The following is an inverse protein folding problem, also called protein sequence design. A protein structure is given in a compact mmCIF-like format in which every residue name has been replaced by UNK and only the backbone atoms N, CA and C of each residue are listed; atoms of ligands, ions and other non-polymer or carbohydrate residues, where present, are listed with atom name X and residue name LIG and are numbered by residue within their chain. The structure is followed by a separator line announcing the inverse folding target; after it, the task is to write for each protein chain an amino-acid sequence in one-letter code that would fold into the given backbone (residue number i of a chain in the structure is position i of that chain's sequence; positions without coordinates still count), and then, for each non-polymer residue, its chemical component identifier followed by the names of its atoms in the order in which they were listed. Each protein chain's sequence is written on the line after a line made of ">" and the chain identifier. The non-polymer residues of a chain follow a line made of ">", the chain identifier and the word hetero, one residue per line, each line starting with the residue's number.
data_IF_828492226183
#
_entry.id   IF_828492226183
#
_cell.length_a   1.000
_cell.length_b   1.000
_cell.length_c   1.000
_cell.angle_alpha   90.00
_cell.angle_beta   90.00
_cell.angle_gamma   90.00
#
_symmetry.space_group_name_H-M   'P 1'
#
loop_
_entity.id
_entity.type
_entity.pdbx_description
1 polymer ?
#
# COMPACT_ATOMS: atom_id res chain seq x y z
N UNK A 1 -20.24 12.23 21.63
CA UNK A 1 -20.24 13.55 20.67
C UNK A 1 -18.48 14.26 20.96
N UNK A 2 -18.72 14.90 22.22
CA UNK A 2 -17.67 15.83 21.95
C UNK A 2 -15.97 15.47 21.86
N UNK A 3 -15.58 14.58 22.67
CA UNK A 3 -14.67 13.77 22.24
C UNK A 3 -14.24 13.25 20.23
N UNK A 4 -15.62 12.84 19.54
CA UNK A 4 -15.79 12.24 18.32
C UNK A 4 -15.58 14.14 17.36
N UNK A 5 -15.99 15.46 18.22
CA UNK A 5 -15.84 16.34 17.50
C UNK A 5 -14.43 16.74 17.39
N UNK A 6 -13.78 16.66 18.52
CA UNK A 6 -12.70 16.75 19.07
C UNK A 6 -11.23 16.13 18.02
N UNK A 7 -11.81 14.71 18.17
CA UNK A 7 -10.90 14.01 17.01
C UNK A 7 -11.07 14.24 15.60
N UNK A 8 -12.12 14.60 15.30
CA UNK A 8 -12.70 15.26 14.28
C UNK A 8 -11.75 16.48 13.82
N UNK A 9 -11.38 17.26 14.50
CA UNK A 9 -10.63 18.79 14.56
C UNK A 9 -9.36 18.18 14.24
N UNK A 10 -9.07 16.93 14.70
CA UNK A 10 -7.29 16.44 14.28
C UNK A 10 -6.90 15.50 13.29
N UNK A 11 -7.96 15.10 12.57
CA UNK A 11 -8.00 14.23 11.72
C UNK A 11 -8.68 14.67 10.48
N UNK A 12 -9.16 16.04 10.38
CA UNK A 12 -9.66 16.65 8.91
C UNK A 12 -8.88 16.93 7.80
N UNK A 13 -7.44 16.66 8.05
CA UNK A 13 -6.59 16.83 6.86
C UNK A 13 -6.20 15.49 6.21
N UNK A 14 -6.63 14.27 6.91
CA UNK A 14 -7.08 13.36 6.00
C UNK A 14 -8.31 12.68 5.75
N UNK A 15 -9.63 13.73 6.38
CA UNK A 15 -10.73 13.34 5.89
C UNK A 15 -10.89 13.47 4.46
N UNK A 16 -10.28 15.03 3.88
CA UNK A 16 -10.78 15.43 3.10
C UNK A 16 -9.83 15.16 1.84
N UNK A 17 -8.90 13.50 1.92
CA UNK A 17 -8.04 12.77 1.19
C UNK A 17 -9.19 11.88 0.52
N UNK A 18 -9.74 11.42 1.37
CA UNK A 18 -10.91 10.34 0.53
C UNK A 18 -11.69 10.40 0.23
N UNK A 19 -12.64 11.52 -0.68
CA UNK A 19 -13.11 12.09 -1.61
C UNK A 19 -12.19 11.68 -3.11
N UNK A 20 -10.99 12.33 -2.96
CA UNK A 20 -9.98 12.34 -3.31
C UNK A 20 -9.59 10.73 -4.55
N UNK A 21 -9.60 9.71 -3.15
CA UNK A 21 -9.54 8.61 -3.64
C UNK A 21 -10.57 7.61 -4.17
N UNK A 22 -11.66 8.13 -3.69
CA UNK A 22 -12.99 7.45 -4.19
C UNK A 22 -13.38 8.08 -5.58
N UNK A 23 -12.67 9.15 -5.96
CA UNK A 23 -12.65 9.54 -7.56
C UNK A 23 -11.69 8.75 -8.22
N UNK A 24 -10.36 7.95 -7.55
CA UNK A 24 -9.67 7.07 -8.49
C UNK A 24 -10.09 6.03 -8.72
N UNK A 25 -11.06 5.23 -7.23
CA UNK A 25 -11.62 4.42 -7.79
C UNK A 25 -12.51 4.46 -8.60
N UNK A 26 -13.06 5.48 -8.82
CA UNK A 26 -14.33 5.75 -9.60
C UNK A 26 -13.91 5.28 -11.19
N UNK A 27 -12.58 5.91 -11.79
CA UNK A 27 -12.05 5.80 -12.61
C UNK A 27 -11.68 4.58 -13.04
N UNK A 28 -11.29 3.63 -12.06
CA UNK A 28 -10.65 2.14 -12.11
C UNK A 28 -12.36 1.23 -12.28
N UNK A 29 -13.16 1.88 -11.72
CA UNK A 29 -14.69 1.15 -11.64
C UNK A 29 -15.06 1.35 -12.81
N UNK A 30 -15.58 2.41 -13.38
CA UNK A 30 -16.16 2.96 -14.34
C UNK A 30 -15.50 3.14 -16.10
N UNK A 31 -14.35 3.12 -15.61
CA UNK A 31 -13.82 3.17 -17.44
C UNK A 31 -12.82 1.99 -17.60
N UNK A 32 -12.67 2.04 -18.90
CA UNK A 32 -11.34 0.25 -18.94
C UNK A 32 -9.93 0.36 -18.06
N UNK A 33 -9.56 1.00 -17.03
CA UNK A 33 -8.52 1.11 -16.31
C UNK A 33 -8.21 -0.46 -15.82
N UNK A 34 -9.02 -0.68 -14.72
CA UNK A 34 -8.44 -2.02 -14.38
C UNK A 34 -8.14 -2.52 -15.42
N UNK A 35 -8.99 -2.93 -16.58
CA UNK A 35 -8.76 -4.10 -17.81
C UNK A 35 -6.90 -3.60 -18.44
N UNK A 36 -6.74 -2.01 -18.49
CA UNK A 36 -5.39 -1.74 -19.36
C UNK A 36 -4.38 -2.65 -18.00
N UNK A 37 -4.50 -2.12 -16.83
CA UNK A 37 -3.69 -2.43 -15.53
C UNK A 37 -3.81 -3.83 -15.55
N UNK A 38 -5.32 -4.78 -15.52
CA UNK A 38 -4.95 -5.93 -15.38
C UNK A 38 -3.80 -6.60 -16.28
N UNK A 39 -3.66 -5.83 -17.84
CA UNK A 39 -2.79 -6.56 -19.18
C UNK A 39 -1.46 -6.20 -18.48
N UNK A 40 -1.49 -4.77 -18.19
CA UNK A 40 0.50 -4.39 -17.83
C UNK A 40 0.55 -5.52 -16.49
N UNK A 41 0.39 -5.90 -15.63
CA UNK A 41 0.57 -6.49 -15.04
C UNK A 41 0.69 -7.99 -15.70
N UNK A 42 0.18 -8.61 -15.96
CA UNK A 42 0.39 -10.02 -17.04
C UNK A 42 1.16 -9.97 -18.01
N UNK A 43 1.42 -9.22 -18.85
CA UNK A 43 2.46 -8.77 -19.46
C UNK A 43 3.61 -8.47 -19.25
N UNK A 44 4.08 -7.73 -17.93
CA UNK A 44 4.96 -7.59 -17.07
C UNK A 44 5.80 -8.94 -16.54
N UNK A 45 4.82 -9.74 -15.76
CA UNK A 45 5.08 -10.35 -14.42
C UNK A 45 4.56 -11.69 -15.27
N UNK A 46 5.17 -13.04 -14.34
CA UNK A 46 5.03 -14.65 -14.49
C UNK A 46 4.92 -14.90 -13.30
N UNK A 47 4.06 -16.03 -12.98
CA UNK A 47 3.65 -16.41 -11.88
C UNK A 47 4.88 -16.57 -10.77
N UNK A 48 6.17 -16.01 -10.89
CA UNK A 48 7.13 -16.42 -10.04
C UNK A 48 7.60 -15.05 -9.45
N UNK A 49 7.21 -14.26 -10.54
CA UNK A 49 7.44 -12.70 -10.29
C UNK A 49 6.50 -11.65 -9.55
N UNK A 50 5.41 -11.84 -10.01
CA UNK A 50 3.69 -11.24 -9.71
C UNK A 50 4.01 -10.65 -8.02
N UNK A 51 4.02 -11.50 -7.35
CA UNK A 51 4.09 -10.95 -6.03
C UNK A 51 5.28 -10.14 -5.29
N UNK A 52 6.38 -10.84 -6.02
CA UNK A 52 7.33 -9.13 -5.87
C UNK A 52 7.21 -7.98 -6.45
N UNK A 53 6.50 -7.73 -7.92
CA UNK A 53 5.83 -6.83 -8.34
C UNK A 53 5.27 -5.96 -7.78
N UNK A 54 3.89 -7.00 -7.27
CA UNK A 54 3.12 -6.10 -6.82
C UNK A 54 3.20 -5.67 -5.69
N UNK A 55 4.41 -6.30 -4.47
CA UNK A 55 4.52 -6.23 -3.84
C UNK A 55 5.52 -4.15 -3.48
N UNK A 56 6.50 -4.19 -4.72
CA UNK A 56 7.03 -3.07 -4.97
C UNK A 56 6.14 -1.83 -5.44
N UNK A 57 5.03 -2.38 -6.61
CA UNK A 57 4.02 -1.46 -6.63
C UNK A 57 3.34 -1.19 -5.51
N UNK A 58 2.63 -2.06 -4.63
CA UNK A 58 1.86 -1.48 -3.47
C UNK A 58 2.70 -0.10 -2.96
N UNK A 59 3.90 -0.32 -2.80
CA UNK A 59 4.81 0.61 -1.25
C UNK A 59 5.09 2.08 -2.33
N UNK A 60 5.32 1.63 -3.80
CA UNK A 60 5.34 2.97 -4.49
C UNK A 60 4.30 3.44 -4.62
N UNK A 61 2.96 2.55 -4.49
CA UNK A 61 1.71 3.70 -4.88
C UNK A 61 0.93 4.14 -3.51
N UNK A 62 0.96 3.76 -2.34
CA UNK A 62 1.60 4.09 -1.23
C UNK A 62 1.52 5.44 -1.17
N UNK A 63 2.85 5.81 -1.13
CA UNK A 63 3.05 7.40 -0.98
C UNK A 63 2.08 8.50 -2.36
N UNK A 64 1.39 8.10 -3.69
CA UNK A 64 -0.07 8.49 -3.82
C UNK A 64 -1.25 7.89 -3.12
N UNK A 65 -1.52 7.40 -2.55
CA UNK A 65 -2.90 6.99 -1.90
C UNK A 65 -2.42 6.34 -0.21
N UNK A 66 -2.04 7.38 0.52
CA UNK A 66 -1.35 6.78 2.10
C UNK A 66 -2.97 6.57 2.82
N UNK A 67 -2.95 5.34 2.23
CA UNK A 67 -4.47 4.98 3.46
C UNK A 67 -4.99 2.87 2.65
N UNK A 68 -4.00 2.47 3.23
CA UNK A 68 -4.38 0.73 2.88
C UNK A 68 -5.30 0.38 2.59
N UNK A 69 -6.66 0.69 2.84
CA UNK A 69 -7.97 0.12 2.64
C UNK A 69 -8.31 1.07 1.48
N UNK A 70 -8.24 2.41 0.99
CA UNK A 70 -8.65 3.00 -0.08
C UNK A 70 -7.86 2.77 -1.18
N UNK A 71 -6.71 2.69 -0.85
CA UNK A 71 -5.95 1.53 -2.08
C UNK A 71 -5.62 0.75 -2.56
N UNK A 72 -5.77 -0.35 -1.59
CA UNK A 72 -7.17 -1.54 -1.54
C UNK A 72 -7.69 -1.87 -2.34
N UNK A 73 -9.01 -0.66 -2.40
CA UNK A 73 -10.20 -1.18 -3.19
C UNK A 73 -9.57 -0.08 -4.33
N UNK A 74 -8.54 0.49 -4.86
CA UNK A 74 -8.31 1.28 -5.69
C UNK A 74 -7.33 -0.44 -7.07
N UNK A 75 -6.75 -0.78 -6.31
CA UNK A 75 -5.90 -2.12 -6.29
C UNK A 75 -6.58 -3.52 -6.59
N UNK A 76 -7.72 -3.94 -6.42
CA UNK A 76 -8.29 -5.39 -6.32
C UNK A 76 -8.41 -5.53 -7.55
N UNK A 77 -9.32 -4.34 -8.18
CA UNK A 77 -9.96 -4.81 -9.07
C UNK A 77 -9.08 -5.21 -10.37
N UNK A 78 -7.97 -4.67 -10.13
CA UNK A 78 -6.78 -4.91 -11.48
C UNK A 78 -5.79 -5.99 -11.02
N UNK A 79 -5.40 -6.31 -9.61
CA UNK A 79 -4.31 -7.31 -9.13
C UNK A 79 -4.85 -8.75 -8.70
N UNK A 80 -5.99 -8.59 -8.16
CA UNK A 80 -6.79 -9.77 -8.47
C UNK A 80 -7.19 -10.81 -10.03
N UNK A 81 -7.93 -9.93 -10.70
CA UNK A 81 -7.80 -10.57 -11.79
C UNK A 81 -6.24 -10.65 -12.64
N UNK A 82 -5.16 -9.77 -12.36
CA UNK A 82 -4.06 -10.38 -12.98
C UNK A 82 -3.46 -11.50 -12.28
N UNK A 83 -3.17 -11.67 -10.68
CA UNK A 83 -3.19 -12.86 -9.93
C UNK A 83 -3.70 -14.12 -10.90
N UNK A 84 -5.06 -14.05 -10.91
CA UNK A 84 -5.72 -15.02 -11.12
C UNK A 84 -5.40 -15.86 -12.83
N UNK A 85 -5.33 -14.88 -13.38
CA UNK A 85 -4.13 -14.97 -14.94
C UNK A 85 -3.00 -15.77 -14.79
N UNK A 86 -2.31 -15.27 -14.10
CA UNK A 86 -0.79 -15.91 -13.69
C UNK A 86 -0.93 -16.78 -12.52
N UNK A 87 -1.96 -17.74 -12.33
CA UNK A 87 -2.10 -18.94 -11.85
C UNK A 87 -1.77 -18.70 -9.96
N UNK A 88 -2.28 -17.86 -9.73
CA UNK A 88 -1.40 -17.05 -8.13
C UNK A 88 -3.30 -16.62 -7.49
N UNK A 89 -3.01 -17.72 -6.04
CA UNK A 89 -4.08 -17.69 -5.68
C UNK A 89 -4.19 -16.32 -4.54
N UNK A 90 -5.19 -15.87 -4.71
CA UNK A 90 -5.69 -14.10 -4.09
C UNK A 90 -5.36 -14.59 -3.16
N UNK A 91 -5.13 -15.53 -2.03
CA UNK A 91 -4.37 -15.05 -0.77
C UNK A 91 -3.29 -14.36 -0.24
N UNK A 92 -2.42 -14.97 -1.57
CA UNK A 92 -1.10 -14.81 -1.80
C UNK A 92 -0.75 -13.32 -2.52
N UNK A 93 -1.77 -12.72 -2.90
CA UNK A 93 -2.29 -11.36 -3.64
C UNK A 93 -2.13 -10.46 -2.78
N UNK A 94 -3.39 -10.70 -1.65
CA UNK A 94 -3.92 -9.93 -1.18
C UNK A 94 -2.68 -9.74 0.33
N UNK A 95 -1.84 -10.34 0.81
CA UNK A 95 -0.78 -10.51 1.27
C UNK A 95 0.60 -9.71 0.58
N UNK A 96 0.93 -10.37 -0.33
CA UNK A 96 1.56 -9.11 -0.93
C UNK A 96 1.29 -7.38 -1.36
N UNK A 97 0.33 -7.75 -1.09
CA UNK A 97 -0.45 -5.68 -1.61
C UNK A 97 -0.05 -5.59 0.35
N UNK A 98 -0.63 -6.28 1.24
CA UNK A 98 -0.91 -5.63 2.67
C UNK A 98 0.53 -5.01 3.01
N UNK A 99 1.38 -6.30 2.58
CA UNK A 99 3.35 -5.92 3.11
C UNK A 99 3.58 -4.88 2.31
N UNK A 100 3.51 -4.73 1.14
CA UNK A 100 3.78 -3.56 0.11
C UNK A 100 3.10 -2.32 0.46
N UNK A 101 2.28 -2.22 1.04
CA UNK A 101 1.44 -0.84 1.63
C UNK A 101 2.16 -0.60 2.91
N UNK A 102 2.72 -1.07 3.94
CA UNK A 102 2.89 -1.05 4.64
C UNK A 102 4.68 -1.18 5.10
N UNK A 103 5.37 -1.27 3.59
CA UNK A 103 6.76 -0.67 3.49
C UNK A 103 7.13 0.40 3.75
N UNK A 104 6.29 1.34 3.24
CA UNK A 104 6.52 2.57 2.61
C UNK A 104 6.14 3.63 4.10
N UNK A 105 5.37 2.92 4.47
CA UNK A 105 5.45 3.59 6.17
C UNK A 105 6.31 3.67 7.28
N UNK A 106 7.36 3.29 6.98
CA UNK A 106 8.78 3.41 8.15
C UNK A 106 9.30 4.65 7.18
N UNK A 107 9.00 5.20 5.71
CA UNK A 107 9.76 6.59 5.77
C UNK A 107 8.65 7.92 5.81
N UNK A 108 7.35 7.19 5.31
CA UNK A 108 6.37 8.40 6.04
C UNK A 108 5.60 7.43 6.93
N UNK A 109 5.94 8.12 8.31
CA UNK A 109 5.40 7.12 9.03
C UNK A 109 3.94 8.01 9.79
N UNK A 110 2.70 8.23 9.10
CA UNK A 110 1.73 8.80 9.72
C UNK A 110 1.27 7.90 11.16
N UNK A 111 1.22 6.85 11.10
CA UNK A 111 1.16 5.81 12.28
C UNK A 111 1.80 7.00 13.86
N UNK A 112 2.91 7.11 13.47
CA UNK A 112 4.08 7.50 14.41
C UNK A 112 3.55 9.18 15.45
N UNK A 113 2.58 9.82 14.30
CA UNK A 113 2.45 10.95 14.92
C UNK A 113 1.57 11.40 15.76
N UNK A 114 0.73 10.25 16.58
CA UNK A 114 0.05 10.48 17.79
C UNK A 114 1.17 9.99 18.88
N UNK A 115 2.07 9.06 18.21
CA UNK A 115 2.96 8.31 19.47
C UNK A 115 3.77 9.40 19.82
N UNK A 116 4.87 10.10 18.95
CA UNK A 116 5.43 11.42 18.78
C UNK A 116 4.76 12.53 19.48
N UNK A 117 3.67 12.78 19.64
CA UNK A 117 2.82 13.41 20.27
C UNK A 117 3.22 13.73 21.90
N UNK A 118 2.84 12.03 22.39
CA UNK A 118 2.88 11.41 23.82
C UNK A 118 4.66 11.68 24.14
N UNK A 119 5.58 10.96 23.59
CA UNK A 119 6.86 10.78 23.59
C UNK A 119 7.99 12.11 23.99
N UNK A 120 6.54 13.37 23.28
CA UNK A 120 7.27 14.93 22.90
C UNK A 120 8.58 14.71 22.25
N UNK A 121 8.66 13.99 20.93
CA UNK A 121 9.62 13.51 20.01
C UNK A 121 8.97 14.22 18.78
N UNK A 122 10.24 15.10 17.85
CA UNK A 122 9.89 15.71 17.37
C UNK A 122 10.11 14.38 15.74
N UNK A 123 9.42 14.71 14.54
CA UNK A 123 9.35 13.36 13.58
C UNK A 123 11.03 13.38 13.33
N UNK A 124 11.73 14.49 12.75
CA UNK A 124 12.97 14.20 12.29
C UNK A 124 14.25 13.45 13.47
N UNK A 125 13.58 13.08 14.90
CA UNK A 125 14.69 12.83 15.88
C UNK A 125 14.42 11.13 15.72
N UNK A 126 13.29 10.67 14.22
CA UNK A 126 13.34 9.21 14.56
C UNK A 126 13.50 8.47 13.07
N UNK A 127 13.27 9.64 12.21
CA UNK A 127 13.54 9.50 10.93
C UNK A 127 14.82 8.51 10.54
N UNK A 128 16.06 9.16 10.50
CA UNK A 128 17.28 8.09 10.37
C UNK A 128 17.34 6.70 10.59
N UNK A 129 16.80 6.31 12.19
CA UNK A 129 16.59 4.66 12.34
C UNK A 129 15.30 3.92 11.40
N UNK A 130 14.55 4.67 11.21
CA UNK A 130 12.99 4.47 9.91
C UNK A 130 13.71 4.00 8.48
N UNK A 131 14.54 5.01 8.06
CA UNK A 131 15.15 4.69 6.91
C UNK A 131 16.30 3.52 7.13
N UNK A 132 17.13 3.20 8.17
CA UNK A 132 17.73 2.00 8.55
C UNK A 132 16.95 0.83 8.05
N UNK A 133 15.94 1.09 9.08
CA UNK A 133 15.10 -0.28 9.00
C UNK A 133 13.95 -0.33 7.96
N UNK A 134 13.44 0.54 7.07
CA UNK A 134 13.27 0.34 5.69
C UNK A 134 13.82 -0.51 5.02
N UNK A 135 15.26 0.15 5.03
CA UNK A 135 16.20 -0.78 3.93
C UNK A 135 16.21 -2.53 4.31
N UNK A 136 16.41 -2.63 5.45
CA UNK A 136 16.58 -4.17 6.57
C UNK A 136 15.26 -4.95 5.91
N UNK A 137 14.04 -4.32 6.25
CA UNK A 137 12.56 -4.55 5.89
C UNK A 137 12.62 -4.86 4.78
N UNK A 138 12.94 -3.90 3.62
CA UNK A 138 12.69 -3.90 2.27
C UNK A 138 13.64 -4.94 1.22
N UNK A 139 14.56 -5.31 2.08
CA UNK A 139 15.68 -6.14 1.18
C UNK A 139 15.03 -7.50 1.69
N UNK A 140 14.83 -7.94 3.12
CA UNK A 140 14.27 -9.16 3.19
C UNK A 140 12.59 -9.41 3.32
N UNK A 141 11.84 -8.62 2.87
CA UNK A 141 10.44 -8.65 2.72
C UNK A 141 10.63 -9.03 0.72
N UNK A 142 11.29 -8.32 -0.23
CA UNK A 142 11.54 -8.57 -1.08
C UNK A 142 12.18 -9.95 -1.60
N UNK A 143 12.73 -10.42 -0.91
CA UNK A 143 13.47 -11.38 -1.17
C UNK A 143 12.60 -12.50 -0.96
N UNK A 144 11.71 -12.46 0.57
CA UNK A 144 10.37 -13.44 0.60
C UNK A 144 9.43 -13.44 -0.41
N UNK A 145 9.11 -12.35 -0.89
CA UNK A 145 8.00 -12.46 -1.77
C UNK A 145 8.96 -12.99 -3.34
N UNK A 146 10.23 -12.89 -3.75
CA UNK A 146 10.55 -13.47 -4.98
C UNK A 146 10.59 -15.45 -4.40
N UNK A 147 10.76 -15.61 -3.67
CA UNK A 147 11.31 -16.45 -2.93
C UNK A 147 9.83 -17.64 -2.90
N UNK A 148 8.61 -17.17 -2.53
CA UNK A 148 7.44 -17.33 -2.14
C UNK A 148 6.65 -18.33 -2.84
N UNK A 149 6.95 -18.00 -4.40
CA UNK A 149 6.32 -18.53 -5.64
C UNK A 149 6.73 -20.36 -5.73
N UNK A 150 7.89 -20.28 -5.16
CA UNK A 150 8.59 -21.41 -5.47
C UNK A 150 8.75 -22.66 -4.30
N UNK A 151 8.11 -22.08 -3.48
CA UNK A 151 7.70 -23.20 -2.48
C UNK A 151 5.74 -23.33 -2.19
#
# INVERSE_FOLDING_TARGET
>A
LKATEDAGKAVWGIIIQFPFYAGIFGLFKYTALATVFTKAFVTVCSGSTFLLVEYWYAGLLNYLIPSGGSEWAVTAPYLLPAAKQLGIAANKAVVAYAWGDMMTDMIQPFWAIAMLAVAKLEFREIMGWLLLVFFVYFVITSAAFLLWPVF
#
